data_IF_242746366382
#
_entry.id   IF_242746366382
#
_cell.length_a   1.000
_cell.length_b   1.000
_cell.length_c   1.000
_cell.angle_alpha   90.00
_cell.angle_beta   90.00
_cell.angle_gamma   90.00
#
_symmetry.space_group_name_H-M   'P 1'
#
loop_
_entity.id
_entity.type
_entity.pdbx_description
1 polymer ?
#
# COMPACT_ATOMS: atom_id res chain seq x y z
N UNK A 1 -24.63 -4.74 2.76
CA UNK A 1 -25.91 -3.68 4.26
C UNK A 1 -26.50 -2.53 3.76
N UNK A 2 -27.52 -2.38 4.37
CA UNK A 2 -28.10 -1.32 3.66
C UNK A 2 -27.30 -0.17 4.52
N UNK A 3 -26.32 0.82 3.56
CA UNK A 3 -25.67 2.05 3.32
C UNK A 3 -26.95 3.17 4.13
N UNK A 4 -26.31 3.68 4.91
CA UNK A 4 -27.25 4.23 5.41
C UNK A 4 -27.63 5.60 4.56
N UNK A 5 -28.81 6.01 5.05
CA UNK A 5 -29.23 7.00 4.29
C UNK A 5 -28.80 8.54 5.28
N UNK A 6 -27.75 8.60 6.02
CA UNK A 6 -27.42 9.55 6.56
C UNK A 6 -25.95 10.06 6.15
N UNK A 7 -25.51 8.86 5.02
CA UNK A 7 -24.09 9.20 4.03
C UNK A 7 -24.27 10.17 3.51
N UNK A 8 -23.27 11.04 3.43
CA UNK A 8 -22.72 12.24 2.77
C UNK A 8 -21.39 12.63 2.04
N UNK A 9 -21.70 13.71 0.56
CA UNK A 9 -20.63 13.95 0.41
C UNK A 9 -18.95 14.00 1.95
N UNK A 10 -19.37 14.77 2.82
CA UNK A 10 -18.41 15.22 3.49
C UNK A 10 -18.13 13.97 4.42
N UNK A 11 -18.98 12.47 4.30
CA UNK A 11 -18.38 11.21 4.49
C UNK A 11 -17.69 10.70 3.73
N UNK A 12 -17.85 11.07 2.49
CA UNK A 12 -16.75 10.41 1.55
C UNK A 12 -15.42 11.27 1.54
N UNK A 13 -15.49 12.91 1.38
CA UNK A 13 -14.19 13.04 2.02
C UNK A 13 -13.72 13.08 3.35
N UNK A 14 -14.50 12.89 4.28
CA UNK A 14 -13.79 12.59 5.59
C UNK A 14 -13.24 10.92 5.51
N UNK A 15 -13.75 10.21 5.04
CA UNK A 15 -13.13 8.53 4.60
C UNK A 15 -11.85 8.44 3.77
N UNK A 16 -12.04 9.92 2.73
CA UNK A 16 -10.98 9.91 1.90
C UNK A 16 -9.64 10.69 2.78
N UNK A 17 -9.75 11.52 3.48
CA UNK A 17 -8.73 12.35 4.55
C UNK A 17 -8.08 11.79 5.42
N UNK A 18 -9.32 10.65 6.16
CA UNK A 18 -8.65 9.22 6.74
C UNK A 18 -7.62 8.46 6.22
N UNK A 19 -7.91 8.24 4.79
CA UNK A 19 -7.38 6.95 4.48
C UNK A 19 -5.82 7.98 4.02
N UNK A 20 -5.84 9.27 4.07
CA UNK A 20 -4.22 9.85 3.44
C UNK A 20 -3.72 9.71 4.97
N UNK A 21 -4.19 10.54 5.83
CA UNK A 21 -3.23 10.51 7.27
C UNK A 21 -3.18 9.31 8.09
N UNK A 22 -3.76 8.27 7.17
CA UNK A 22 -3.54 6.88 7.94
C UNK A 22 -2.91 5.93 6.79
N UNK A 23 -1.36 6.59 7.63
CA UNK A 23 -0.25 5.49 6.51
C UNK A 23 -1.39 3.84 7.36
N UNK A 24 -1.07 3.00 6.60
CA UNK A 24 -1.76 1.58 6.62
C UNK A 24 -1.64 0.87 8.19
N UNK A 25 -0.41 1.47 9.20
CA UNK A 25 -0.02 0.87 10.17
C UNK A 25 0.16 1.64 11.49
N UNK A 26 0.21 2.87 11.02
CA UNK A 26 -0.07 4.33 12.25
C UNK A 26 -1.57 5.03 12.52
N UNK A 27 -1.96 4.68 13.38
CA UNK A 27 -3.56 5.52 13.98
C UNK A 27 -3.10 6.88 13.71
N UNK A 28 -3.92 7.57 13.09
CA UNK A 28 -4.08 8.95 12.84
C UNK A 28 -3.77 9.57 14.21
N UNK A 29 -2.50 10.47 14.34
CA UNK A 29 -1.99 11.22 14.69
C UNK A 29 -3.21 12.60 15.40
N UNK A 30 -2.96 13.02 17.15
CA UNK A 30 -3.97 13.86 17.00
C UNK A 30 -3.89 15.40 16.39
N UNK A 31 -2.73 15.66 15.46
CA UNK A 31 -2.42 16.17 14.28
C UNK A 31 -3.44 16.28 13.23
N UNK A 32 -3.47 14.81 13.03
CA UNK A 32 -3.93 14.24 11.22
C UNK A 32 -5.39 14.77 11.78
N UNK A 33 -5.58 13.97 12.96
CA UNK A 33 -7.07 13.77 13.35
C UNK A 33 -7.63 15.29 13.40
N UNK A 34 -7.05 16.07 14.08
CA UNK A 34 -7.47 17.52 14.18
C UNK A 34 -7.80 18.44 12.69
N UNK A 35 -6.96 18.08 11.75
CA UNK A 35 -6.27 18.39 10.16
C UNK A 35 -7.60 18.24 9.49
N UNK A 36 -8.03 16.23 10.07
CA UNK A 36 -9.32 16.21 8.66
C UNK A 36 -10.60 16.73 9.93
N UNK A 37 -10.69 16.99 11.05
CA UNK A 37 -11.83 17.54 11.65
C UNK A 37 -11.69 19.23 10.80
N UNK A 38 -10.78 19.50 11.13
CA UNK A 38 -10.85 21.30 10.21
C UNK A 38 -10.98 21.31 8.94
N UNK A 39 -10.61 20.51 8.10
CA UNK A 39 -10.66 20.10 6.92
C UNK A 39 -12.50 20.05 6.17
N UNK A 40 -12.88 19.13 7.44
CA UNK A 40 -14.43 18.60 7.12
C UNK A 40 -15.04 20.00 7.41
N UNK A 41 -14.74 20.44 8.44
CA UNK A 41 -15.93 21.53 8.95
C UNK A 41 -15.82 22.69 8.00
N UNK A 42 -14.83 23.17 6.97
CA UNK A 42 -14.76 23.70 5.90
C UNK A 42 -16.13 23.28 5.15
N UNK A 43 -16.32 22.46 4.78
CA UNK A 43 -17.46 21.77 4.06
C UNK A 43 -18.72 21.98 4.58
N UNK A 44 -18.84 22.08 5.88
CA UNK A 44 -19.86 22.24 6.82
C UNK A 44 -19.91 23.03 7.40
N UNK A 45 -19.97 24.34 7.00
CA UNK A 45 -19.47 25.76 7.37
C UNK A 45 -20.85 26.00 8.50
N UNK A 46 -22.34 25.36 8.41
CA UNK A 46 -23.54 25.90 9.60
C UNK A 46 -23.68 24.40 10.50
N UNK A 47 -23.07 23.69 10.07
CA UNK A 47 -22.65 22.60 11.25
C UNK A 47 -21.71 22.68 12.17
N UNK A 48 -22.19 22.30 13.84
CA UNK A 48 -21.20 22.63 14.84
C UNK A 48 -20.14 21.58 14.73
N UNK A 49 -18.84 22.12 15.80
CA UNK A 49 -17.83 21.41 15.52
C UNK A 49 -18.40 19.68 15.93
N UNK A 50 -19.25 19.69 17.10
CA UNK A 50 -19.46 18.32 17.26
C UNK A 50 -20.31 17.41 16.32
N UNK A 51 -20.81 18.43 15.23
CA UNK A 51 -21.89 17.28 14.79
C UNK A 51 -20.45 17.11 13.61
N UNK A 52 -19.53 17.97 12.99
CA UNK A 52 -18.52 17.84 12.31
C UNK A 52 -17.80 16.61 12.81
N UNK A 53 -17.79 16.40 14.16
CA UNK A 53 -16.82 15.39 14.35
C UNK A 53 -17.88 14.40 14.35
N UNK A 54 -18.74 13.75 14.68
CA UNK A 54 -19.72 13.00 14.73
C UNK A 54 -19.43 12.16 12.80
N UNK A 55 -19.59 13.19 12.12
CA UNK A 55 -19.34 13.07 10.49
C UNK A 55 -18.06 11.93 10.62
N UNK A 56 -16.70 12.76 11.61
CA UNK A 56 -15.37 11.82 11.19
C UNK A 56 -15.57 10.56 12.03
N UNK A 57 -16.20 10.66 12.90
CA UNK A 57 -16.01 9.37 13.54
C UNK A 57 -17.14 8.16 12.85
N UNK A 58 -18.18 8.63 12.02
CA UNK A 58 -18.76 7.53 11.12
C UNK A 58 -18.10 7.33 10.21
N UNK A 59 -17.01 8.13 9.76
CA UNK A 59 -16.02 7.86 8.49
C UNK A 59 -14.95 6.54 9.50
N UNK A 60 -14.57 7.05 10.71
CA UNK A 60 -13.23 6.07 11.28
C UNK A 60 -14.40 4.93 11.15
N UNK A 61 -15.31 4.70 11.62
CA UNK A 61 -16.25 3.69 11.78
C UNK A 61 -15.96 2.94 10.82
N UNK A 62 -16.28 3.35 9.34
CA UNK A 62 -15.75 2.54 8.27
C UNK A 62 -14.99 2.58 8.05
N UNK A 63 -13.53 2.83 8.09
CA UNK A 63 -12.71 2.80 8.16
C UNK A 63 -11.90 1.30 8.48
N UNK A 64 -12.20 1.58 9.78
CA UNK A 64 -12.25 0.25 10.39
C UNK A 64 -12.93 -1.61 10.10
N UNK A 65 -13.44 -0.95 9.15
CA UNK A 65 -14.37 -2.25 8.58
C UNK A 65 -13.40 -3.03 7.81
N UNK A 66 -13.60 -4.58 7.76
CA UNK A 66 -12.62 -5.09 6.22
C UNK A 66 -12.62 -5.07 4.89
N UNK A 67 -13.76 -3.87 4.46
CA UNK A 67 -13.91 -3.66 3.36
C UNK A 67 -13.52 -2.04 3.29
N UNK A 68 -12.89 -1.86 3.61
CA UNK A 68 -12.45 0.11 3.30
C UNK A 68 -12.45 -0.09 2.13
N UNK A 69 -10.82 -0.76 1.32
CA UNK A 69 -10.58 -0.39 0.24
C UNK A 69 -11.63 -0.47 -0.55
N UNK A 70 -12.60 -0.82 -1.26
CA UNK A 70 -13.83 -0.36 -2.14
C UNK A 70 -14.46 0.58 -1.62
N UNK A 71 -14.93 0.72 -0.16
CA UNK A 71 -15.68 2.14 -0.16
C UNK A 71 -14.68 3.57 -0.07
N UNK A 72 -13.27 3.39 0.19
CA UNK A 72 -12.24 4.44 -0.07
C UNK A 72 -12.36 4.85 -1.96
N UNK A 73 -12.46 3.73 -2.56
CA UNK A 73 -12.41 4.02 -4.08
C UNK A 73 -13.61 4.40 -4.53
N UNK A 74 -14.54 3.94 -4.21
CA UNK A 74 -16.38 4.25 -4.07
C UNK A 74 -16.33 5.70 -4.13
N UNK A 75 -15.81 5.86 -2.82
CA UNK A 75 -15.38 7.65 -2.62
C UNK A 75 -14.37 8.77 -3.13
N UNK A 76 -13.83 7.83 -3.25
CA UNK A 76 -12.73 8.70 -4.26
C UNK A 76 -13.77 9.54 -5.76
N UNK A 77 -14.17 8.02 -6.30
CA UNK A 77 -15.02 8.13 -7.68
C UNK A 77 -16.19 9.51 -7.63
N UNK A 78 -17.03 8.85 -6.45
CA UNK A 78 -18.32 9.84 -6.10
C UNK A 78 -17.63 11.27 -5.62
N UNK A 79 -17.03 11.39 -5.14
CA UNK A 79 -16.46 13.03 -5.18
C UNK A 79 -15.82 13.32 -6.77
N UNK A 80 -15.42 12.78 -7.32
CA UNK A 80 -15.09 12.91 -8.92
C UNK A 80 -16.10 13.92 -9.62
N UNK A 81 -17.31 12.91 -9.38
CA UNK A 81 -18.77 13.42 -9.44
C UNK A 81 -19.44 14.08 -9.17
N UNK A 82 -19.39 14.26 -8.26
CA UNK A 82 -20.36 15.61 -7.38
C UNK A 82 -19.50 16.46 -7.23
N UNK A 83 -18.04 17.00 -7.52
CA UNK A 83 -17.46 18.42 -6.69
C UNK A 83 -17.31 19.17 -8.17
N UNK A 84 -17.56 20.14 -8.38
CA UNK A 84 -16.78 21.29 -9.06
C UNK A 84 -15.55 20.93 -9.47
N UNK A 85 -15.14 21.43 -10.55
CA UNK A 85 -13.53 21.28 -10.58
C UNK A 85 -12.67 22.40 -9.67
N UNK A 86 -13.34 23.16 -9.52
CA UNK A 86 -12.85 24.26 -8.40
C UNK A 86 -13.14 23.42 -6.62
N UNK A 87 -14.07 22.72 -6.45
CA UNK A 87 -14.44 22.03 -4.99
C UNK A 87 -13.09 20.92 -5.12
N UNK A 88 -12.81 20.27 -6.46
CA UNK A 88 -11.90 19.11 -6.27
C UNK A 88 -10.19 19.86 -5.79
N UNK A 89 -9.69 20.86 -6.79
CA UNK A 89 -8.72 21.93 -6.21
C UNK A 89 -8.79 22.06 -4.55
N UNK A 90 -9.89 22.40 -3.91
CA UNK A 90 -9.98 22.62 -2.77
C UNK A 90 -9.90 21.59 -1.87
N UNK A 91 -10.28 20.06 -2.58
CA UNK A 91 -10.24 19.22 -1.23
C UNK A 91 -8.42 18.68 -1.83
N UNK A 92 -8.27 18.72 -2.98
CA UNK A 92 -7.12 18.24 -2.74
C UNK A 92 -5.56 19.22 -1.95
N UNK A 93 -5.99 20.70 -1.89
CA UNK A 93 -5.80 20.77 -0.69
C UNK A 93 -5.82 20.46 0.84
N UNK A 94 -7.29 20.34 0.72
CA UNK A 94 -7.31 19.58 2.06
C UNK A 94 -6.30 18.30 2.61
N UNK A 95 -6.88 17.81 1.33
CA UNK A 95 -5.84 15.86 1.33
C UNK A 95 -4.29 16.25 1.82
N UNK A 96 -4.06 17.68 1.07
CA UNK A 96 -2.70 17.37 1.53
C UNK A 96 -1.99 18.44 2.67
N UNK A 97 -2.85 18.98 3.36
CA UNK A 97 -3.42 19.49 4.96
C UNK A 97 -3.37 18.48 5.79
N UNK A 98 -3.77 17.53 5.41
CA UNK A 98 -3.73 16.23 6.42
C UNK A 98 -2.48 15.53 6.39
N UNK A 99 -2.05 15.30 5.40
CA UNK A 99 -0.71 14.45 4.63
C UNK A 99 0.55 14.93 5.51
N UNK A 100 0.31 16.62 5.70
CA UNK A 100 1.78 17.86 6.17
C UNK A 100 1.01 18.19 7.77
N UNK A 101 0.01 17.31 8.71
CA UNK A 101 -0.37 17.76 9.64
C UNK A 101 0.83 17.32 10.94
N UNK A 102 1.79 16.13 10.62
CA UNK A 102 2.54 15.75 11.44
C UNK A 102 3.76 15.93 10.97
N UNK A 103 4.03 16.68 10.19
CA UNK A 103 5.31 16.92 9.30
C UNK A 103 6.23 16.06 8.63
N UNK A 104 5.51 15.00 8.70
CA UNK A 104 6.03 14.32 8.02
C UNK A 104 4.95 13.80 6.56
N UNK A 105 5.32 13.19 5.04
CA UNK A 105 4.92 12.91 4.23
C UNK A 105 5.48 11.73 3.44
N UNK A 106 4.43 10.58 4.01
CA UNK A 106 5.06 9.22 3.50
C UNK A 106 5.20 8.87 2.01
N UNK A 107 6.01 8.23 1.55
CA UNK A 107 5.78 7.83 0.03
C UNK A 107 4.16 6.92 0.12
N UNK A 108 3.80 6.23 0.82
CA UNK A 108 2.27 6.17 0.27
C UNK A 108 1.43 6.95 0.30
N UNK A 109 1.15 7.86 1.48
CA UNK A 109 0.71 9.10 1.27
C UNK A 109 0.40 9.90 -0.24
N UNK A 110 2.04 9.99 -0.34
CA UNK A 110 2.32 10.58 -1.50
C UNK A 110 1.68 10.06 -2.77
N UNK A 111 1.88 8.71 -3.24
CA UNK A 111 1.20 8.26 -4.02
C UNK A 111 -0.22 8.05 -4.20
N UNK A 112 -0.20 7.98 -3.12
CA UNK A 112 -2.31 7.92 -2.72
C UNK A 112 -2.55 9.60 -3.27
N UNK A 113 -1.80 10.71 -3.23
CA UNK A 113 -2.23 12.15 -3.11
C UNK A 113 -2.19 12.26 -4.88
N UNK A 114 -1.14 11.23 -5.40
CA UNK A 114 -0.86 11.78 -6.96
C UNK A 114 -1.80 10.96 -7.35
N UNK A 115 -2.79 9.54 -7.30
CA UNK A 115 -3.13 9.09 -8.02
C UNK A 115 -4.75 9.76 -7.65
N UNK A 116 -4.98 10.26 -6.56
CA UNK A 116 -6.35 11.23 -6.15
C UNK A 116 -5.81 12.50 -7.35
N UNK A 117 -4.78 12.37 -7.42
CA UNK A 117 -4.81 14.11 -8.30
C UNK A 117 -5.15 13.73 -10.40
N UNK A 118 -4.81 12.04 -10.25
CA UNK A 118 -4.99 11.97 -11.58
C UNK A 118 -6.43 11.13 -11.97
N UNK A 119 -6.99 11.01 -10.72
CA UNK A 119 -8.41 10.70 -11.00
C UNK A 119 -9.03 11.81 -10.90
N UNK A 120 -9.10 13.01 -10.27
CA UNK A 120 -9.62 14.15 -9.79
C UNK A 120 -9.41 15.33 -11.30
N UNK A 121 -8.16 15.04 -12.23
CA UNK A 121 -7.53 15.74 -12.87
C UNK A 121 -7.35 17.05 -12.52
N UNK A 122 -6.67 17.04 -11.32
CA UNK A 122 -5.77 18.03 -10.66
C UNK A 122 -4.60 17.86 -10.25
N UNK A 123 -3.58 16.95 -11.52
CA UNK A 123 -2.61 16.70 -11.17
C UNK A 123 -1.24 17.50 -11.14
N UNK A 124 -1.54 18.33 -11.88
CA UNK A 124 -0.79 19.58 -11.72
C UNK A 124 -0.75 20.86 -10.28
N UNK A 125 -2.26 20.21 -9.85
CA UNK A 125 -2.32 21.07 -8.20
C UNK A 125 -1.19 20.18 -7.26
N UNK A 126 -1.66 18.95 -7.70
CA UNK A 126 -0.73 17.94 -6.74
C UNK A 126 0.83 17.78 -6.57
N UNK A 127 0.94 17.71 -7.82
CA UNK A 127 2.37 18.17 -8.40
C UNK A 127 3.17 19.33 -7.40
N UNK A 128 2.08 20.69 -7.86
CA UNK A 128 2.84 21.48 -7.20
C UNK A 128 3.08 21.69 -5.28
N UNK A 129 1.50 20.86 -5.50
CA UNK A 129 2.20 21.05 -3.67
C UNK A 129 2.97 20.31 -2.43
N UNK A 130 3.32 19.29 -3.67
CA UNK A 130 3.60 18.25 -3.26
C UNK A 130 5.50 18.51 -3.62
N UNK A 131 5.70 19.46 -4.45
CA UNK A 131 7.12 20.06 -4.82
C UNK A 131 7.03 21.66 -3.74
N UNK A 132 5.89 22.11 -2.85
CA UNK A 132 6.24 23.19 -2.26
C UNK A 132 5.72 22.78 -0.71
N UNK A 133 5.97 21.68 -0.34
CA UNK A 133 5.43 21.06 1.16
C UNK A 133 6.83 21.58 1.40
N UNK A 134 7.00 21.64 2.94
CA UNK A 134 7.41 21.62 3.98
C UNK A 134 8.07 20.80 4.87
N UNK A 135 6.83 19.60 4.68
CA UNK A 135 7.01 17.96 5.22
C UNK A 135 8.81 17.64 5.22
N UNK A 136 9.07 16.96 6.08
CA UNK A 136 9.83 16.36 5.97
C UNK A 136 9.53 15.11 5.35
N UNK A 137 10.30 14.62 3.73
CA UNK A 137 10.01 13.62 3.37
C UNK A 137 10.55 12.39 3.94
N UNK A 138 10.19 11.23 4.22
CA UNK A 138 10.55 9.96 5.05
C UNK A 138 10.78 9.59 3.30
N UNK A 139 12.22 9.73 2.89
CA UNK A 139 12.75 8.92 1.97
C UNK A 139 12.51 7.16 1.92
N UNK A 140 12.11 6.90 1.47
CA UNK A 140 11.69 5.59 1.33
C UNK A 140 13.26 4.67 2.11
N UNK A 141 13.45 3.98 2.55
CA UNK A 141 14.76 3.28 2.70
C UNK A 141 15.22 2.90 1.19
N UNK A 142 16.53 3.05 0.91
CA UNK A 142 17.17 2.69 0.01
C UNK A 142 16.86 0.76 -0.40
N UNK A 143 16.19 0.93 -1.92
CA UNK A 143 15.81 -0.22 -2.16
C UNK A 143 16.99 -1.56 -1.60
N UNK A 144 16.30 -2.27 -0.85
CA UNK A 144 17.40 -3.33 -0.34
C UNK A 144 17.10 -5.02 -0.83
N UNK A 145 18.15 -5.65 -0.66
CA UNK A 145 17.89 -6.78 -0.94
C UNK A 145 16.55 -7.70 -0.52
N UNK A 146 15.46 -7.09 0.89
CA UNK A 146 14.59 -7.53 0.86
C UNK A 146 13.86 -7.15 -0.17
N UNK A 147 13.54 -5.96 -0.09
CA UNK A 147 12.62 -5.31 -1.69
C UNK A 147 12.55 -6.43 -2.23
N UNK A 148 14.17 -6.93 -3.09
CA UNK A 148 14.12 -7.67 -4.55
C UNK A 148 13.05 -8.72 -3.96
N UNK A 149 13.81 -9.29 -2.69
CA UNK A 149 13.08 -11.04 -2.27
C UNK A 149 11.39 -10.75 -2.38
N UNK A 150 10.74 -9.94 -1.97
CA UNK A 150 9.38 -9.33 -1.24
C UNK A 150 9.29 -8.86 -2.98
N UNK A 151 9.56 -9.01 -3.83
CA UNK A 151 9.51 -8.40 -5.57
C UNK A 151 9.28 -9.86 -5.83
N UNK A 152 10.19 -11.01 -5.79
CA UNK A 152 10.24 -11.83 -6.47
C UNK A 152 8.71 -12.89 -5.53
N UNK A 153 8.68 -12.73 -4.39
CA UNK A 153 7.42 -13.77 -3.75
C UNK A 153 6.04 -13.24 -4.41
N UNK A 154 6.02 -11.64 -4.27
CA UNK A 154 4.56 -11.26 -5.07
C UNK A 154 4.80 -11.52 -6.45
N UNK A 155 5.63 -11.94 -7.63
CA UNK A 155 5.72 -12.32 -8.90
C UNK A 155 5.54 -13.79 -8.66
N UNK A 156 5.21 -14.58 -8.17
CA UNK A 156 5.39 -16.13 -7.61
C UNK A 156 3.72 -15.73 -7.29
N UNK A 157 3.57 -15.12 -6.61
CA UNK A 157 1.88 -15.62 -6.08
C UNK A 157 0.95 -14.94 -6.86
N UNK A 158 1.59 -13.10 -7.23
CA UNK A 158 0.48 -13.14 -8.23
C UNK A 158 0.37 -14.00 -9.47
N UNK A 159 1.88 -13.98 -9.65
CA UNK A 159 1.45 -14.65 -11.31
C UNK A 159 0.88 -15.67 -11.66
N UNK A 160 0.72 -16.95 -10.45
CA UNK A 160 -0.28 -18.04 -10.91
C UNK A 160 -1.43 -18.12 -10.93
N UNK A 161 -2.27 -17.33 -10.54
CA UNK A 161 -3.51 -16.66 -10.68
C UNK A 161 -4.31 -15.85 -11.24
N UNK A 162 -3.14 -14.47 -11.47
CA UNK A 162 -4.09 -13.34 -11.31
C UNK A 162 -4.07 -12.44 -9.92
N UNK A 163 -3.93 -13.45 -8.45
CA UNK A 163 -4.46 -12.56 -7.19
C UNK A 163 -3.28 -12.99 -6.66
N UNK A 164 -3.28 -11.46 -5.44
CA UNK A 164 -2.88 -11.80 -4.12
C UNK A 164 -3.43 -11.79 -2.87
N UNK A 165 -3.56 -13.09 -2.52
CA UNK A 165 -4.90 -13.40 -1.23
C UNK A 165 -4.20 -13.15 0.11
N UNK A 166 -4.94 -12.53 1.24
CA UNK A 166 -4.12 -12.44 2.03
C UNK A 166 -3.20 -12.84 2.97
N UNK A 167 -3.62 -14.20 2.94
CA UNK A 167 -2.74 -15.72 3.70
C UNK A 167 -1.32 -15.43 2.75
N UNK A 168 -1.17 -15.32 1.23
CA UNK A 168 -0.22 -15.37 0.76
C UNK A 168 0.63 -13.68 1.37
N UNK A 169 -0.29 -12.85 1.29
CA UNK A 169 0.77 -11.53 1.82
C UNK A 169 1.09 -11.78 3.27
N UNK A 170 0.64 -12.12 4.13
CA UNK A 170 0.55 -12.35 5.45
C UNK A 170 2.04 -13.66 5.97
N UNK A 171 1.95 -14.62 4.61
CA UNK A 171 2.97 -15.54 4.58
C UNK A 171 3.87 -14.78 3.77
N UNK A 172 4.30 -13.61 3.24
CA UNK A 172 5.56 -12.92 2.50
C UNK A 172 6.09 -12.12 3.53
N UNK A 173 5.23 -11.28 4.48
CA UNK A 173 5.70 -10.27 5.63
C UNK A 173 5.96 -11.36 6.33
N UNK A 174 5.60 -12.25 7.31
CA UNK A 174 6.19 -13.48 8.24
C UNK A 174 7.79 -13.89 7.60
N UNK A 175 7.92 -14.16 6.39
CA UNK A 175 8.80 -14.52 6.08
C UNK A 175 9.88 -13.29 5.50
N UNK A 176 9.55 -12.05 5.43
CA UNK A 176 10.65 -11.39 5.56
C UNK A 176 11.17 -10.90 6.70
N UNK A 177 10.44 -11.15 7.49
CA UNK A 177 10.24 -11.01 9.11
C UNK A 177 11.58 -12.02 9.67
N UNK A 178 11.05 -13.25 9.51
CA UNK A 178 12.13 -14.12 9.51
C UNK A 178 13.75 -13.67 9.29
N UNK A 179 13.79 -13.17 8.01
CA UNK A 179 15.24 -12.92 7.05
C UNK A 179 15.63 -11.68 7.80
N UNK A 180 15.37 -10.75 8.94
CA UNK A 180 16.03 -9.88 9.74
C UNK A 180 15.09 -9.29 11.15
N UNK A 181 15.54 -10.44 12.01
CA UNK A 181 14.70 -10.77 13.29
C UNK A 181 14.91 -9.63 14.10
N UNK A 182 16.00 -8.35 13.69
CA UNK A 182 16.29 -7.40 14.10
C UNK A 182 15.48 -6.38 13.55
N UNK A 183 14.60 -6.18 12.67
CA UNK A 183 13.43 -5.42 11.83
C UNK A 183 12.66 -5.01 12.98
N UNK A 184 12.10 -4.01 13.00
CA UNK A 184 10.71 -3.78 13.81
C UNK A 184 9.57 -4.14 12.30
N UNK A 185 8.54 -4.93 13.43
CA UNK A 185 7.83 -5.69 12.20
C UNK A 185 7.04 -4.06 11.12
N UNK A 186 7.19 -2.62 11.73
CA UNK A 186 6.91 -2.12 10.63
C UNK A 186 7.53 -1.57 9.52
N UNK A 187 9.16 -2.27 9.79
CA UNK A 187 10.17 -1.79 8.40
C UNK A 187 9.63 -2.63 7.88
N UNK A 188 9.18 -3.99 8.24
CA UNK A 188 9.57 -5.33 7.51
C UNK A 188 7.76 -5.12 6.56
N UNK A 189 7.12 -4.38 7.12
CA UNK A 189 5.83 -4.25 5.87
C UNK A 189 5.97 -3.02 4.91
N UNK A 190 6.45 -1.93 5.69
CA UNK A 190 6.96 -0.78 4.55
C UNK A 190 7.80 -1.61 3.12
N UNK A 191 8.80 -2.22 3.53
CA UNK A 191 9.49 -3.25 2.41
C UNK A 191 8.28 -4.07 1.77
N UNK A 192 7.67 -4.94 1.95
CA UNK A 192 6.30 -5.44 1.64
C UNK A 192 5.56 -4.40 0.98
N UNK A 193 4.82 -3.31 0.97
CA UNK A 193 4.50 -2.06 0.32
C UNK A 193 5.55 -1.34 -0.58
N UNK A 194 6.70 -1.49 -0.33
CA UNK A 194 7.18 -0.21 -1.39
C UNK A 194 7.54 -1.71 -2.76
N UNK A 195 7.34 -3.24 -2.36
CA UNK A 195 7.63 -3.75 -3.53
C UNK A 195 6.30 -3.69 -3.78
N UNK A 196 5.01 -4.31 -3.43
CA UNK A 196 3.71 -4.27 -3.54
C UNK A 196 3.56 -3.03 -4.69
N UNK A 197 3.82 -1.97 -3.97
CA UNK A 197 3.99 -0.38 -5.09
C UNK A 197 4.51 -0.60 -6.52
N UNK A 198 5.95 -0.80 -6.09
CA UNK A 198 6.92 -0.91 -7.38
C UNK A 198 6.10 -2.05 -8.41
N UNK A 199 5.22 -3.31 -8.05
CA UNK A 199 4.82 -4.20 -8.75
C UNK A 199 3.65 -3.96 -9.61
N UNK A 200 2.75 -2.86 -8.46
CA UNK A 200 1.47 -2.16 -9.38
C UNK A 200 1.64 -1.20 -10.40
N UNK A 201 3.03 -0.46 -10.37
CA UNK A 201 3.32 0.16 -11.63
C UNK A 201 3.68 -0.61 -13.11
N UNK A 202 3.56 -1.82 -12.87
CA UNK A 202 3.53 -3.02 -14.37
C UNK A 202 5.01 -2.86 -14.58
N UNK A 203 6.07 -3.52 -13.86
CA UNK A 203 7.42 -3.30 -13.95
C UNK A 203 8.00 -4.38 -15.30
N UNK A 204 8.74 -3.99 -16.18
CA UNK A 204 8.85 -4.98 -17.08
C UNK A 204 9.75 -5.93 -16.73
N UNK A 205 9.77 -7.53 -17.73
CA UNK A 205 10.40 -8.59 -17.37
C UNK A 205 12.60 -8.10 -16.82
N UNK A 206 12.76 -6.78 -17.54
CA UNK A 206 14.06 -6.65 -17.29
C UNK A 206 14.01 -6.31 -15.62
N UNK A 207 13.35 -5.45 -15.28
CA UNK A 207 13.29 -4.90 -13.77
C UNK A 207 12.98 -6.15 -12.85
N UNK A 208 12.07 -7.29 -13.13
CA UNK A 208 12.06 -8.68 -13.06
C UNK A 208 13.77 -9.03 -12.31
N UNK A 209 13.81 -9.51 -13.95
CA UNK A 209 15.54 -9.72 -14.28
C UNK A 209 16.33 -9.29 -13.22
N UNK A 210 16.60 -7.99 -13.09
CA UNK A 210 17.28 -7.15 -12.46
C UNK A 210 17.36 -7.24 -11.00
N UNK A 211 16.00 -7.63 -10.20
CA UNK A 211 15.36 -8.20 -9.25
C UNK A 211 16.37 -9.35 -8.70
N UNK A 212 16.02 -10.09 -9.80
CA UNK A 212 16.54 -11.54 -9.20
C UNK A 212 18.30 -11.81 -9.42
N UNK A 213 18.77 -10.86 -10.15
CA UNK A 213 19.84 -10.61 -10.44
C UNK A 213 21.18 -10.14 -9.08
N UNK A 214 20.18 -9.08 -8.43
CA UNK A 214 20.65 -8.75 -7.39
C UNK A 214 20.32 -9.48 -5.61
N UNK A 215 19.47 -10.58 -5.89
CA UNK A 215 19.01 -11.35 -5.10
C UNK A 215 20.66 -12.34 -4.75
N UNK A 216 20.94 -13.02 -6.52
CA UNK A 216 21.68 -13.25 -6.52
C UNK A 216 23.56 -12.87 -6.28
N UNK A 217 23.71 -11.68 -6.14
CA UNK A 217 24.86 -11.07 -6.32
C UNK A 217 25.14 -10.93 -4.62
N UNK A 218 23.67 -10.80 -3.83
CA UNK A 218 23.62 -10.08 -2.58
C UNK A 218 23.88 -11.34 -1.59
N UNK A 219 22.90 -12.69 -2.15
CA UNK A 219 23.19 -13.72 -1.23
C UNK A 219 24.05 -14.97 -1.46
N UNK A 220 24.48 -15.02 -0.44
CA UNK A 220 25.01 -16.75 -0.36
C UNK A 220 24.33 -17.74 -0.86
N UNK A 221 25.32 -18.58 -1.68
CA UNK A 221 24.42 -19.60 -2.37
C UNK A 221 22.99 -20.77 -0.80
N UNK A 222 23.60 -20.23 0.24
CA UNK A 222 23.07 -20.86 1.70
C UNK A 222 21.40 -20.18 2.22
N UNK A 223 21.79 -18.50 1.86
CA UNK A 223 20.71 -17.87 1.75
C UNK A 223 19.76 -17.80 0.37
N UNK A 224 20.58 -18.18 -0.57
CA UNK A 224 19.18 -18.23 -2.10
C UNK A 224 18.84 -19.48 -2.02
N UNK A 225 18.78 -21.06 -1.22
CA UNK A 225 18.76 -21.83 -0.88
C UNK A 225 17.41 -21.71 -0.15
N UNK A 226 17.47 -20.79 0.88
CA UNK A 226 16.19 -20.49 1.67
C UNK A 226 15.17 -19.50 0.93
N UNK A 227 15.55 -18.59 0.10
CA UNK A 227 14.87 -17.63 -0.59
C UNK A 227 13.71 -18.84 -1.73
N UNK A 228 14.47 -19.53 -1.90
CA UNK A 228 13.52 -20.91 -2.93
C UNK A 228 12.86 -21.64 -1.90
N UNK A 229 13.25 -21.73 -0.63
CA UNK A 229 12.39 -22.85 0.10
C UNK A 229 11.40 -22.14 0.72
N UNK A 230 11.38 -20.63 0.93
CA UNK A 230 10.68 -19.83 1.49
C UNK A 230 9.25 -19.79 -0.05
N UNK A 231 10.02 -19.37 -1.16
CA UNK A 231 8.94 -19.31 -2.60
C UNK A 231 8.40 -20.24 -2.86
N UNK A 232 8.87 -21.93 -2.05
CA UNK A 232 7.78 -23.25 -2.23
C UNK A 232 6.83 -23.34 -0.85
N UNK A 233 7.46 -22.50 0.02
CA UNK A 233 6.13 -21.87 1.59
C UNK A 233 5.00 -21.46 0.99
N UNK A 234 5.62 -20.41 0.19
CA UNK A 234 4.49 -19.24 -0.19
C UNK A 234 3.52 -20.13 -1.16
N UNK A 235 4.32 -20.81 -2.33
CA UNK A 235 3.14 -20.89 -3.30
C UNK A 235 2.23 -22.40 -2.65
N UNK A 236 3.08 -22.67 -1.08
CA UNK A 236 1.93 -24.13 -0.96
C UNK A 236 0.50 -23.57 0.14
N UNK A 237 0.09 -22.45 0.62
CA UNK A 237 -0.09 -22.13 1.25
C UNK A 237 -1.89 -21.80 1.13
N UNK A 238 -2.32 -21.27 -0.50
CA UNK A 238 -3.43 -22.03 -1.19
C UNK A 238 -3.61 -23.16 -1.44
N UNK A 239 -2.76 -23.97 -1.81
CA UNK A 239 -2.84 -25.56 -2.22
C UNK A 239 -1.56 -26.25 -2.22
N UNK A 240 -1.82 -26.79 -3.21
CA UNK A 240 -0.37 -27.52 -4.16
C UNK A 240 0.11 -26.70 -5.05
N UNK A 241 1.76 -26.42 -5.12
CA UNK A 241 1.73 -25.81 -6.51
C UNK A 241 1.49 -26.01 -7.64
N UNK A 242 0.79 -24.48 -8.36
CA UNK A 242 0.54 -24.59 -10.22
C UNK A 242 1.76 -24.90 -10.93
N UNK A 243 1.52 -25.73 -11.90
CA UNK A 243 2.52 -25.67 -12.59
C UNK A 243 3.73 -24.10 -12.80
N UNK A 244 2.78 -23.42 -13.00
CA UNK A 244 3.29 -21.78 -13.22
C UNK A 244 4.40 -21.80 -11.89
N UNK A 245 4.21 -21.49 -10.87
CA UNK A 245 5.02 -21.68 -9.52
C UNK A 245 6.07 -22.57 -9.67
N UNK A 246 6.07 -23.81 -10.20
CA UNK A 246 6.86 -25.21 -10.13
C UNK A 246 7.88 -24.63 -10.85
N UNK A 247 7.83 -24.48 -12.26
CA UNK A 247 8.37 -23.79 -13.60
C UNK A 247 9.49 -22.21 -12.85
N UNK A 248 8.58 -21.53 -12.16
CA UNK A 248 9.40 -20.09 -11.92
C UNK A 248 10.43 -20.36 -10.83
N UNK A 249 10.29 -21.36 -9.44
CA UNK A 249 10.63 -21.87 -8.86
C UNK A 249 12.21 -22.53 -9.29
N UNK A 250 11.75 -23.58 -10.33
CA UNK A 250 12.65 -24.31 -10.83
C UNK A 250 13.77 -23.44 -11.87
N UNK A 251 13.28 -22.44 -12.33
CA UNK A 251 14.25 -21.03 -13.24
C UNK A 251 15.02 -20.81 -12.26
N UNK A 252 14.55 -19.80 -10.90
CA UNK A 252 15.06 -19.38 -9.88
C UNK A 252 16.28 -19.95 -9.48
N UNK A 253 15.93 -21.49 -9.29
CA UNK A 253 16.79 -22.53 -8.57
C UNK A 253 17.93 -22.42 -9.48
N UNK A 254 17.73 -22.93 -10.60
CA UNK A 254 19.06 -22.69 -11.75
C UNK A 254 19.41 -21.65 -12.14
N UNK A 255 18.98 -20.45 -11.86
CA UNK A 255 19.57 -18.89 -12.08
C UNK A 255 20.75 -19.18 -10.42
N UNK A 256 20.21 -19.56 -9.40
CA UNK A 256 21.41 -19.31 -8.25
C UNK A 256 21.93 -19.99 -7.78
N UNK A 257 22.03 -21.13 -8.98
CA UNK A 257 22.70 -22.06 -8.30
C UNK A 257 22.28 -23.31 -7.35
N UNK A 258 21.27 -23.29 -6.73
CA UNK A 258 21.13 -24.59 -6.04
C UNK A 258 19.90 -25.33 -6.02
N UNK A 259 20.32 -26.32 -5.46
CA UNK A 259 19.73 -27.53 -5.66
C UNK A 259 18.09 -27.87 -4.47
N UNK A 260 17.24 -27.48 -5.20
CA UNK A 260 15.68 -28.02 -4.96
C UNK A 260 15.87 -29.43 -3.93
N UNK A 261 15.53 -29.56 -3.04
CA UNK A 261 14.95 -30.81 -2.51
C UNK A 261 13.43 -31.18 -2.69
N UNK A 262 12.61 -31.28 -4.26
CA UNK A 262 11.41 -31.80 -3.92
C UNK A 262 10.98 -32.75 -3.39
N UNK A 263 10.26 -32.78 -2.67
CA UNK A 263 9.79 -34.08 -1.56
C UNK A 263 8.67 -34.73 -2.40
N UNK A 264 8.84 -35.04 -3.82
CA UNK A 264 8.14 -36.22 -4.76
C UNK A 264 9.17 -37.37 -4.73
N UNK A 265 8.61 -38.13 -3.87
CA UNK A 265 8.72 -39.25 -4.37
C UNK A 265 8.33 -40.47 -3.27
N UNK A 266 6.67 -40.68 -3.06
CA UNK A 266 5.85 -42.21 -3.37
C UNK A 266 6.59 -42.79 -4.36
#
# INVERSE_FOLDING_TARGET
MNTNETWTRAHDLALLLITVGHSSEADLTNAEFDSVIESVSEWRPDDSIEEVREIVFEAVSVFQQSDVDEEVARSIRSLKTELSPEQRERAMHNVMAVAEADGVIQDNERSLITVIGEIWETGATSEKLLAETHAESEMAPEWSVLHDIALVFIVLSHGSDGVLAKDELAAIEHRLAYWQPELEEEAVRTILRDALQFYSTGPTKEDISDSTSAIREHLTKAQRLTVVNDLVYIGEIDGDLTGYETDMIEQLAILWDVEIRTSSQE
#
